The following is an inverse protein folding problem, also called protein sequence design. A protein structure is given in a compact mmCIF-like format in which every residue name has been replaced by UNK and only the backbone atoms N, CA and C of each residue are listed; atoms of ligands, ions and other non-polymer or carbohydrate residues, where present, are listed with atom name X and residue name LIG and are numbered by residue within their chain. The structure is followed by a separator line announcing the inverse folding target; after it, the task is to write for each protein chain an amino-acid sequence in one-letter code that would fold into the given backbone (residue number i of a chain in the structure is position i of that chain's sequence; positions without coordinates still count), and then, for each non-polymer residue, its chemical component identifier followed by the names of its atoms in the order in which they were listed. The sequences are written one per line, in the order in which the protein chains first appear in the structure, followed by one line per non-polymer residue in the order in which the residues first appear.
data_IF_123576633641
#
_entry.id   IF_123576633641
#
_cell.length_a   1.000
_cell.length_b   1.000
_cell.length_c   1.000
_cell.angle_alpha   90.00
_cell.angle_beta   90.00
_cell.angle_gamma   90.00
#
_symmetry.space_group_name_H-M   'P 1'
#
loop_
_entity.id
_entity.type
_entity.pdbx_description
1 polymer ?
#
# COMPACT_ATOMS: atom_id res chain seq x y z
N UNK A 1 0.09 19.02 5.59
CA UNK A 1 0.16 18.18 5.97
C UNK A 1 -0.82 17.34 4.65
N UNK A 2 -0.16 16.19 4.10
CA UNK A 2 -0.62 15.50 3.40
C UNK A 2 -2.08 14.47 3.76
N UNK A 3 -3.31 15.18 3.36
CA UNK A 3 -4.28 14.38 3.93
C UNK A 3 -4.07 13.16 2.97
N UNK A 4 -3.54 12.30 2.88
CA UNK A 4 -4.11 10.91 2.44
C UNK A 4 -5.57 10.37 3.14
N UNK A 5 -6.33 10.54 2.20
CA UNK A 5 -7.78 9.59 2.43
C UNK A 5 -7.75 8.77 2.36
N UNK A 6 -8.28 7.85 3.59
CA UNK A 6 -7.93 6.44 3.81
C UNK A 6 -8.93 5.62 2.01
N UNK A 7 -7.65 4.56 1.48
CA UNK A 7 -7.79 4.14 0.40
C UNK A 7 -8.85 3.27 0.67
N UNK A 8 -9.40 2.67 -0.71
CA UNK A 8 -10.36 1.46 -0.70
C UNK A 8 -9.74 0.67 -1.49
N UNK A 9 -10.48 -0.53 -1.45
CA UNK A 9 -10.60 -1.90 -2.19
C UNK A 9 -10.62 -1.37 -4.00
N UNK A 10 -9.21 -1.59 -4.27
CA UNK A 10 -9.22 -1.41 -6.18
C UNK A 10 -8.52 -0.01 -6.33
N UNK A 11 -8.36 0.75 -5.15
CA UNK A 11 -7.47 1.80 -5.69
C UNK A 11 -6.06 1.30 -5.67
N UNK A 12 -5.60 2.62 -6.77
CA UNK A 12 -4.36 2.33 -7.50
C UNK A 12 -3.78 3.20 -6.27
N UNK A 13 -2.35 2.47 -5.42
CA UNK A 13 -1.00 2.49 -4.74
C UNK A 13 -0.08 2.18 -5.11
N UNK A 14 0.96 2.95 -4.59
CA UNK A 14 2.20 2.72 -5.18
C UNK A 14 3.05 2.15 -3.47
N UNK A 15 3.74 0.89 -3.34
CA UNK A 15 4.51 0.38 -2.28
C UNK A 15 5.77 1.28 -2.13
N UNK A 16 6.48 1.54 -1.52
CA UNK A 16 7.57 2.50 -0.88
C UNK A 16 8.89 1.47 -1.55
N UNK A 17 9.77 1.63 -1.73
CA UNK A 17 11.25 0.52 -1.99
C UNK A 17 11.55 0.05 -1.16
N UNK A 18 11.56 0.52 0.43
CA UNK A 18 12.17 0.28 1.69
C UNK A 18 11.15 -1.26 2.28
N UNK A 19 10.00 -0.96 1.94
CA UNK A 19 8.70 -2.05 1.60
C UNK A 19 9.23 -3.15 0.81
N UNK A 20 9.32 -2.93 0.03
CA UNK A 20 8.98 -4.19 -1.51
C UNK A 20 10.62 -4.43 -1.56
N UNK A 21 11.71 -4.14 -0.76
CA UNK A 21 12.84 -4.65 -1.20
C UNK A 21 13.60 -4.45 -2.90
N UNK A 22 13.13 -3.55 -3.38
CA UNK A 22 13.18 -3.45 -5.05
C UNK A 22 13.95 -1.64 -5.04
N UNK A 23 14.56 -1.42 -5.87
CA UNK A 23 15.07 -0.34 -6.40
C UNK A 23 13.66 0.64 -7.08
N UNK A 24 12.95 0.49 -6.94
CA UNK A 24 11.58 1.21 -7.58
C UNK A 24 10.55 1.19 -6.79
N UNK A 25 9.49 2.29 -6.74
CA UNK A 25 8.15 2.20 -6.11
C UNK A 25 7.45 0.98 -7.28
N UNK A 26 5.98 0.54 -6.45
CA UNK A 26 5.80 -0.50 -7.01
C UNK A 26 3.89 -0.47 -6.90
N UNK A 27 3.39 0.08 -8.32
CA UNK A 27 2.61 0.09 -8.14
C UNK A 27 1.63 -0.98 -8.24
N UNK A 28 0.52 -0.93 -7.95
CA UNK A 28 -0.83 -2.29 -7.81
C UNK A 28 -1.96 -1.61 -7.24
N UNK A 29 -3.16 -2.49 -7.33
CA UNK A 29 -4.39 -2.49 -6.79
C UNK A 29 -4.46 -2.63 -5.37
N UNK A 30 -5.06 -1.90 -4.57
CA UNK A 30 -5.40 -2.22 -2.86
C UNK A 30 -6.15 -3.39 -2.94
N UNK A 31 -6.04 -3.97 -2.19
CA UNK A 31 -6.88 -5.38 -2.57
C UNK A 31 -7.05 -6.11 -1.08
N UNK A 32 -6.77 -5.53 0.37
CA UNK A 32 -6.88 -5.75 1.13
C UNK A 32 -6.36 -4.31 2.20
N UNK A 33 -7.84 -4.01 3.51
CA UNK A 33 -7.25 -2.92 4.34
C UNK A 33 -7.40 -3.84 5.84
N UNK A 34 -6.60 -3.62 6.75
CA UNK A 34 -7.25 -3.74 8.05
C UNK A 34 -6.40 -2.81 8.77
N UNK A 35 -7.47 -2.73 9.96
CA UNK A 35 -7.61 -1.77 10.87
C UNK A 35 -6.75 -2.69 12.19
N UNK A 36 -5.24 -2.22 12.25
CA UNK A 36 -4.76 -3.15 12.71
C UNK A 36 -4.83 -2.13 14.42
N UNK A 37 -5.35 -2.55 15.80
CA UNK A 37 -5.47 -1.75 16.94
C UNK A 37 -3.66 -1.36 17.03
N UNK A 38 -2.87 -2.08 16.79
CA UNK A 38 -1.06 -1.90 17.24
C UNK A 38 -1.01 -1.01 16.43
N UNK A 39 -0.87 -1.05 15.12
CA UNK A 39 -0.48 -0.90 14.04
C UNK A 39 -0.69 0.21 13.06
N UNK A 40 -1.97 0.56 13.34
CA UNK A 40 -2.75 1.68 12.75
C UNK A 40 -2.98 0.75 11.59
N UNK A 41 -3.80 1.50 10.18
CA UNK A 41 -3.77 0.67 9.36
C UNK A 41 -2.74 0.67 8.35
N UNK A 42 -3.33 -1.07 7.77
CA UNK A 42 -2.18 -1.45 7.17
C UNK A 42 -3.11 -1.84 6.00
N UNK A 43 -2.62 -1.99 4.71
CA UNK A 43 -2.80 -2.21 3.65
C UNK A 43 -1.92 -2.98 2.96
N UNK A 44 -2.54 -4.00 1.56
CA UNK A 44 -2.25 -4.87 0.97
C UNK A 44 -2.58 -3.86 -0.24
N UNK A 45 -1.53 -4.23 -1.33
CA UNK A 45 -1.92 -4.33 -2.64
C UNK A 45 -1.35 -5.13 -3.52
N UNK A 46 -1.75 -5.12 -4.62
CA UNK A 46 -1.54 -6.27 -5.66
C UNK A 46 -0.71 -5.83 -7.23
N UNK A 47 0.33 -5.91 -7.49
CA UNK A 47 0.87 -5.28 -8.77
C UNK A 47 0.23 -6.27 -10.26
N UNK A 48 0.95 -5.68 -11.12
CA UNK A 48 0.72 -6.16 -12.49
C UNK A 48 1.38 -7.85 -12.79
N UNK A 49 2.21 -8.07 -11.97
CA UNK A 49 2.90 -9.49 -12.24
C UNK A 49 2.11 -10.29 -11.03
N UNK A 50 1.29 -10.06 -10.16
CA UNK A 50 0.35 -10.64 -9.46
C UNK A 50 1.20 -10.50 -7.90
N UNK A 51 2.50 -9.81 -7.45
CA UNK A 51 3.00 -10.09 -6.80
C UNK A 51 2.37 -9.28 -5.41
N UNK A 52 2.08 -9.66 -4.37
CA UNK A 52 1.46 -8.65 -3.07
C UNK A 52 2.52 -8.25 -2.10
N UNK A 53 1.89 -6.82 -1.93
CA UNK A 53 2.71 -5.94 -1.03
C UNK A 53 1.90 -5.55 0.20
N UNK A 54 2.02 -6.09 0.97
CA UNK A 54 1.22 -5.63 2.30
C UNK A 54 2.48 -4.91 3.54
N UNK A 55 1.80 -3.78 4.38
CA UNK A 55 2.67 -3.13 5.23
C UNK A 55 1.51 -1.69 5.69
N UNK A 56 2.13 -1.23 7.01
CA UNK A 56 1.32 -0.06 7.35
C UNK A 56 0.98 0.84 6.17
N UNK A 57 -0.35 1.95 6.47
CA UNK A 57 -0.19 2.90 5.25
C UNK A 57 0.92 3.92 5.02
N UNK A 58 2.10 4.35 5.91
CA UNK A 58 2.57 5.22 5.24
C UNK A 58 3.86 4.82 4.55
N UNK A 59 3.87 3.38 4.32
CA UNK A 59 5.07 2.84 3.09
C UNK A 59 4.12 3.15 2.00
N UNK A 60 3.08 3.71 1.74
CA UNK A 60 1.60 3.82 0.71
C UNK A 60 1.80 5.24 0.25
N UNK A 61 1.65 5.49 -1.40
CA UNK A 61 1.05 6.69 -1.58
C UNK A 61 0.48 6.51 -2.56
N UNK A 62 -1.01 7.23 -2.68
CA UNK A 62 -1.66 7.60 -4.24
C UNK A 62 -0.60 7.88 -5.47
N UNK A 63 -1.06 7.29 -6.26
CA UNK A 63 -0.80 7.65 -7.66
C UNK A 63 -1.15 8.89 -8.49
#
# INVERSE_FOLDING_TARGET
MNNVMEPKIGDKMKADPQLTGLDAWVIGSVIDIEHNPFKGLVVAIKDELGRIFFGQIKYFQTV
#
